data_IF_141065241915
#
_entry.id   IF_141065241915
#
_cell.length_a   1.000
_cell.length_b   1.000
_cell.length_c   1.000
_cell.angle_alpha   90.00
_cell.angle_beta   90.00
_cell.angle_gamma   90.00
#
_symmetry.space_group_name_H-M   'P 1'
#
loop_
_entity.id
_entity.type
_entity.pdbx_description
1 polymer ?
#
# COMPACT_ATOMS: atom_id res chain seq x y z
N UNK A 1 27.10 -46.76 -3.22
CA UNK A 1 25.66 -46.09 -3.15
C UNK A 1 24.39 -45.12 -2.43
N UNK A 2 25.14 -45.74 -1.21
CA UNK A 2 24.29 -44.76 0.07
C UNK A 2 25.00 -43.31 0.29
N UNK A 3 26.29 -42.91 -0.27
CA UNK A 3 26.89 -41.85 -0.28
C UNK A 3 26.16 -41.00 -0.97
N UNK A 4 25.90 -41.35 -2.81
CA UNK A 4 25.51 -40.64 -3.77
C UNK A 4 24.41 -40.53 -3.62
N UNK A 5 22.81 -40.93 -2.91
CA UNK A 5 21.85 -41.04 -2.74
C UNK A 5 21.54 -40.10 -1.08
N UNK A 6 22.85 -40.09 -0.13
CA UNK A 6 22.78 -38.89 0.86
C UNK A 6 22.88 -37.16 0.35
N UNK A 7 24.19 -37.08 -0.82
CA UNK A 7 24.62 -36.24 -1.40
C UNK A 7 23.34 -35.49 -2.49
N UNK A 8 22.66 -36.11 -3.11
CA UNK A 8 21.60 -36.28 -3.94
C UNK A 8 20.36 -35.46 -2.93
N UNK A 9 20.21 -35.80 -1.90
CA UNK A 9 18.90 -35.45 -0.80
C UNK A 9 19.60 -34.12 -0.12
N UNK A 10 20.60 -33.89 0.59
CA UNK A 10 21.06 -32.81 0.92
C UNK A 10 20.84 -31.86 -0.25
N UNK A 11 21.90 -31.92 -1.64
CA UNK A 11 21.53 -31.08 -2.43
C UNK A 11 20.20 -31.00 -2.90
N UNK A 12 19.24 -31.65 -3.00
CA UNK A 12 17.61 -31.77 -3.36
C UNK A 12 16.53 -30.56 -1.74
N UNK A 13 17.80 -30.77 -1.34
CA UNK A 13 16.94 -30.12 0.43
C UNK A 13 17.67 -28.35 0.36
N UNK A 14 18.58 -28.33 -0.35
CA UNK A 14 19.89 -26.90 -0.27
C UNK A 14 18.81 -26.40 -1.77
N UNK A 15 18.60 -27.05 -2.68
CA UNK A 15 18.29 -26.74 -3.60
C UNK A 15 16.59 -25.59 -3.48
N UNK A 16 15.71 -26.65 -2.46
CA UNK A 16 14.34 -26.44 -1.59
C UNK A 16 14.41 -24.95 -1.13
N UNK A 17 15.86 -24.71 -0.40
CA UNK A 17 15.85 -23.51 -0.20
C UNK A 17 16.49 -22.60 -1.07
N UNK A 18 15.53 -22.72 -2.20
CA UNK A 18 15.90 -21.31 -3.00
C UNK A 18 15.57 -20.37 -2.34
N UNK A 19 15.77 -18.74 -1.53
CA UNK A 19 15.29 -18.03 -1.07
C UNK A 19 14.23 -17.47 -1.60
N UNK A 20 13.40 -17.87 -0.93
CA UNK A 20 12.06 -17.47 -1.64
C UNK A 20 11.79 -15.98 -1.22
N UNK A 21 11.84 -14.72 -2.31
CA UNK A 21 12.30 -13.68 -1.88
C UNK A 21 10.77 -12.74 -2.35
N UNK A 22 10.39 -12.03 -1.56
CA UNK A 22 9.69 -11.30 -1.51
C UNK A 22 9.68 -9.84 -2.18
N UNK A 23 9.23 -9.05 -2.36
CA UNK A 23 9.18 -7.65 -3.67
C UNK A 23 8.98 -7.16 -2.45
N UNK A 24 9.78 -5.87 -2.02
CA UNK A 24 9.30 -4.62 -1.72
C UNK A 24 10.03 -3.26 -2.57
N UNK A 25 8.94 -2.58 -2.31
CA UNK A 25 8.23 -1.10 -3.12
C UNK A 25 8.65 -0.09 -1.90
N UNK A 26 9.56 0.86 -2.08
CA UNK A 26 9.99 2.01 -1.48
C UNK A 26 9.19 3.01 -2.66
N UNK A 27 8.74 3.93 -1.67
CA UNK A 27 8.18 5.14 -2.45
C UNK A 27 8.47 6.36 -1.56
N UNK A 28 8.63 7.05 -2.29
CA UNK A 28 9.08 8.59 -1.94
C UNK A 28 8.44 10.14 -1.97
N UNK A 29 7.66 10.70 -1.39
CA UNK A 29 7.11 11.85 -2.04
C UNK A 29 7.28 12.96 -0.33
N UNK A 30 7.53 13.91 -1.04
CA UNK A 30 8.04 15.02 0.15
C UNK A 30 7.36 16.64 -0.93
N UNK A 31 6.24 16.94 -0.54
CA UNK A 31 5.71 18.26 -0.74
C UNK A 31 6.80 19.57 -0.68
N UNK A 32 5.95 20.68 -1.47
CA UNK A 32 6.99 21.82 -2.21
C UNK A 32 7.17 22.94 -0.62
N UNK A 33 5.91 22.48 0.41
CA UNK A 33 6.56 23.27 1.15
C UNK A 33 7.03 22.85 2.65
N UNK A 34 7.99 21.71 2.11
CA UNK A 34 8.75 21.26 3.38
C UNK A 34 10.40 21.29 2.36
N UNK A 35 10.79 22.49 3.06
CA UNK A 35 12.35 22.54 2.48
C UNK A 35 13.33 21.17 2.79
N UNK A 36 13.64 20.38 2.14
CA UNK A 36 14.25 18.86 2.84
C UNK A 36 16.13 19.36 2.08
N UNK A 37 16.63 19.52 3.55
CA UNK A 37 18.41 19.39 3.45
C UNK A 37 18.70 17.98 3.28
N UNK A 38 18.48 17.30 4.02
CA UNK A 38 18.81 15.83 4.12
C UNK A 38 17.71 14.50 4.10
N UNK A 39 17.58 13.55 3.68
CA UNK A 39 16.81 12.54 3.78
C UNK A 39 17.78 10.94 4.03
N UNK A 40 17.56 10.62 4.58
CA UNK A 40 18.41 8.87 4.92
C UNK A 40 16.83 7.70 5.02
N UNK A 41 16.57 6.80 4.92
CA UNK A 41 16.05 5.88 4.84
C UNK A 41 16.46 4.63 4.81
N UNK A 42 16.63 3.99 5.68
CA UNK A 42 17.31 2.74 6.11
C UNK A 42 16.44 1.53 6.14
N UNK A 43 16.49 0.13 5.71
CA UNK A 43 15.90 -0.85 5.98
C UNK A 43 17.14 -1.83 6.85
N UNK A 44 16.84 -2.27 8.20
CA UNK A 44 17.77 -2.84 9.48
C UNK A 44 17.48 -4.04 9.57
N UNK A 45 18.01 -5.07 9.47
CA UNK A 45 17.73 -6.60 9.96
C UNK A 45 18.19 -6.82 10.24
N UNK A 46 18.51 -8.01 11.33
CA UNK A 46 19.78 -8.76 11.96
C UNK A 46 21.08 -7.46 11.89
N UNK A 47 22.06 -7.89 11.45
CA UNK A 47 23.21 -7.01 11.39
C UNK A 47 23.49 -6.17 10.17
N UNK A 48 22.56 -6.65 9.38
CA UNK A 48 22.43 -6.17 7.78
C UNK A 48 21.50 -4.91 7.98
N UNK A 49 21.88 -3.57 6.99
CA UNK A 49 21.49 -2.51 6.19
C UNK A 49 21.39 -2.31 5.15
N UNK A 50 20.38 -2.06 4.87
CA UNK A 50 20.15 -1.83 3.09
C UNK A 50 19.49 -0.44 3.27
N UNK A 51 20.01 0.39 2.41
CA UNK A 51 19.50 1.71 2.23
C UNK A 51 18.78 1.66 1.00
N UNK A 52 17.71 2.31 1.53
CA UNK A 52 16.47 2.95 0.59
C UNK A 52 16.36 4.15 -0.25
N UNK A 53 16.96 5.22 0.46
CA UNK A 53 17.22 6.50 0.12
C UNK A 53 18.26 6.89 0.88
N UNK A 54 18.92 8.21 -0.01
CA UNK A 54 20.13 8.70 0.57
C UNK A 54 20.05 9.91 -0.55
N UNK A 55 19.54 10.67 -0.03
CA UNK A 55 19.03 11.90 -0.67
C UNK A 55 20.75 13.19 -0.67
N UNK A 56 21.94 12.94 -0.22
CA UNK A 56 22.83 13.06 -0.69
C UNK A 56 23.43 12.84 -1.82
N UNK A 57 22.99 12.14 -2.48
CA UNK A 57 23.32 11.59 -3.81
C UNK A 57 21.98 10.86 -4.13
N UNK A 58 21.85 11.59 -5.66
CA UNK A 58 20.22 11.14 -6.31
C UNK A 58 20.04 9.34 -6.70
N UNK A 59 20.18 8.74 -6.01
CA UNK A 59 20.09 7.25 -6.60
C UNK A 59 19.70 6.51 -5.47
N UNK A 60 18.20 6.13 -5.58
CA UNK A 60 17.49 5.15 -4.68
C UNK A 60 16.54 4.17 -5.43
N UNK A 61 16.56 3.02 -4.75
CA UNK A 61 16.33 1.40 -5.54
C UNK A 61 14.70 1.91 -4.85
N UNK A 62 13.63 1.64 -5.60
CA UNK A 62 12.33 1.80 -6.17
C UNK A 62 11.87 0.15 -5.28
N UNK A 63 12.49 -0.64 -5.99
CA UNK A 63 12.34 -2.11 -5.51
C UNK A 63 13.29 -2.90 -5.53
N UNK A 64 13.28 -4.02 -4.44
CA UNK A 64 14.21 -4.72 -4.21
C UNK A 64 13.72 -6.32 -3.75
N UNK A 65 14.46 -7.24 -3.38
CA UNK A 65 14.24 -8.43 -2.90
C UNK A 65 14.16 -8.23 -1.40
N UNK A 66 13.68 -9.23 -0.82
CA UNK A 66 13.57 -9.07 0.70
C UNK A 66 13.68 -10.42 0.59
N UNK A 67 14.32 -11.12 1.94
CA UNK A 67 14.07 -12.75 2.38
C UNK A 67 12.31 -13.15 2.39
N UNK A 68 11.87 -13.79 1.74
CA UNK A 68 10.09 -14.22 2.09
C UNK A 68 10.80 -15.47 3.58
N UNK A 69 10.89 -14.62 4.51
CA UNK A 69 11.16 -15.62 5.96
C UNK A 69 10.48 -14.75 7.19
N UNK A 70 10.13 -15.26 8.22
CA UNK A 70 9.99 -14.52 9.14
C UNK A 70 11.09 -13.51 9.57
N UNK A 71 11.23 -12.13 9.49
CA UNK A 71 11.82 -11.65 9.90
C UNK A 71 11.40 -10.36 10.37
N UNK A 72 12.30 -10.01 11.98
CA UNK A 72 12.15 -8.28 11.93
C UNK A 72 13.25 -7.15 11.41
N UNK A 73 12.37 -6.34 11.09
CA UNK A 73 13.08 -5.43 10.54
C UNK A 73 12.48 -3.95 11.75
N UNK A 74 13.66 -3.05 11.25
CA UNK A 74 13.16 -1.53 11.84
C UNK A 74 13.99 -0.56 10.19
N UNK A 75 12.55 -0.03 10.44
CA UNK A 75 12.42 1.23 9.44
C UNK A 75 13.08 2.43 10.14
N UNK A 76 14.59 2.90 9.64
CA UNK A 76 14.87 3.77 9.94
C UNK A 76 14.48 5.09 9.35
N UNK A 77 14.87 5.95 9.92
CA UNK A 77 14.37 7.57 8.86
C UNK A 77 14.57 8.47 9.71
N UNK A 78 16.05 9.01 9.28
CA UNK A 78 16.08 10.48 9.37
C UNK A 78 15.99 11.53 8.59
N UNK A 79 15.34 12.86 8.41
CA UNK A 79 14.95 13.85 8.55
C UNK A 79 15.39 15.40 8.53
N UNK A 80 16.43 15.97 7.91
CA UNK A 80 16.65 17.40 8.03
C UNK A 80 16.03 18.65 7.19
N UNK A 81 15.29 19.29 7.45
CA UNK A 81 14.27 19.91 6.85
C UNK A 81 15.03 21.21 7.35
N UNK A 82 14.10 22.20 6.56
CA UNK A 82 14.36 24.15 7.26
C UNK A 82 12.50 24.69 7.19
N UNK A 83 12.02 25.24 8.08
CA UNK A 83 11.09 26.06 7.76
C UNK A 83 11.52 27.04 8.42
N UNK A 84 10.29 28.30 8.19
CA UNK A 84 10.23 29.35 8.25
C UNK A 84 9.13 29.63 8.82
N UNK A 85 9.75 30.32 10.41
CA UNK A 85 8.80 30.42 11.75
C UNK A 85 7.99 31.60 11.22
N UNK A 86 7.01 31.78 10.79
CA UNK A 86 5.63 33.18 10.87
C UNK A 86 5.39 34.05 12.69
N UNK A 87 6.37 34.67 12.83
CA UNK A 87 6.75 35.12 14.48
C UNK A 87 5.19 36.29 13.94
N UNK A 88 4.33 35.73 14.46
CA UNK A 88 2.91 36.62 14.47
C UNK A 88 2.92 37.77 15.21
N UNK A 89 3.39 38.78 15.56
CA UNK A 89 3.46 40.46 15.56
C UNK A 89 4.72 40.93 15.73
N UNK A 90 5.38 40.56 14.52
CA UNK A 90 6.76 41.51 14.22
C UNK A 90 7.29 41.49 12.75
N UNK A 91 6.93 42.39 11.88
CA UNK A 91 7.68 42.64 10.36
C UNK A 91 8.88 42.57 11.00
N UNK A 92 10.12 41.45 10.63
CA UNK A 92 11.37 41.80 10.90
C UNK A 92 11.68 40.56 10.90
N UNK A 93 12.21 40.22 9.81
CA UNK A 93 13.53 38.97 9.42
C UNK A 93 12.62 37.76 9.82
N UNK A 94 12.17 36.82 8.62
CA UNK A 94 12.13 35.29 8.60
C UNK A 94 13.41 34.91 9.09
N UNK A 95 13.74 33.77 9.61
CA UNK A 95 14.76 32.98 10.32
C UNK A 95 14.53 31.65 9.56
N UNK A 96 15.38 31.46 8.75
CA UNK A 96 15.31 29.69 8.42
C UNK A 96 15.61 29.06 9.78
N UNK A 97 15.11 27.96 10.40
CA UNK A 97 15.32 27.02 11.47
C UNK A 97 15.64 25.76 10.61
N UNK A 98 16.73 25.19 10.97
CA UNK A 98 16.76 23.47 10.69
C UNK A 98 16.90 23.00 11.90
N UNK A 99 15.61 21.84 11.13
CA UNK A 99 15.43 20.41 12.24
C UNK A 99 15.72 19.43 11.81
N UNK A 100 16.19 18.68 12.91
CA UNK A 100 16.37 17.22 12.24
C UNK A 100 15.07 16.11 13.10
N UNK A 101 14.91 15.22 12.65
CA UNK A 101 13.56 14.49 13.05
C UNK A 101 14.07 13.00 12.61
N UNK A 102 14.00 12.10 13.54
CA UNK A 102 14.23 10.96 13.47
C UNK A 102 13.56 9.41 13.67
N UNK A 103 12.97 8.83 13.14
CA UNK A 103 11.71 7.85 13.64
C UNK A 103 12.34 6.34 13.26
N UNK A 104 12.51 5.30 14.67
CA UNK A 104 12.99 4.08 13.58
C UNK A 104 11.25 3.21 13.96
N UNK A 105 11.13 2.90 13.25
CA UNK A 105 9.42 2.13 13.59
C UNK A 105 10.16 0.48 13.32
N UNK A 106 9.80 -0.63 14.04
CA UNK A 106 10.02 -1.72 13.86
C UNK A 106 8.87 -2.40 13.09
N UNK A 107 8.82 -3.60 12.32
CA UNK A 107 8.13 -4.38 11.98
C UNK A 107 8.30 -5.55 11.51
N UNK A 108 7.62 -6.76 11.77
CA UNK A 108 8.06 -8.14 11.27
C UNK A 108 7.04 -8.90 9.92
N UNK A 109 7.98 -9.15 8.63
CA UNK A 109 7.32 -10.03 8.33
C UNK A 109 7.12 -11.79 8.70
N UNK A 110 6.16 -12.08 8.21
CA UNK A 110 5.65 -13.41 8.77
C UNK A 110 6.21 -14.43 7.46
N UNK A 111 6.78 -13.55 6.18
CA UNK A 111 7.07 -15.05 5.43
C UNK A 111 6.21 -15.33 4.07
N UNK A 112 5.00 -15.43 4.14
CA UNK A 112 3.93 -15.33 3.19
C UNK A 112 3.60 -14.02 2.35
N UNK A 113 4.36 -13.33 2.51
CA UNK A 113 3.52 -12.07 2.04
C UNK A 113 4.28 -11.90 0.20
N UNK A 114 3.62 -11.88 -0.48
CA UNK A 114 3.27 -11.59 -1.66
C UNK A 114 4.53 -10.43 -2.09
N UNK A 115 3.95 -9.39 -1.61
CA UNK A 115 4.40 -8.40 -1.98
C UNK A 115 4.35 -7.36 -0.68
N UNK A 116 5.35 -5.83 -0.19
CA UNK A 116 5.85 -5.17 0.49
C UNK A 116 5.85 -4.07 0.35
N UNK A 117 5.18 -2.90 0.68
CA UNK A 117 5.45 -1.37 -0.19
C UNK A 117 5.35 -0.61 1.21
N UNK A 118 6.25 0.21 1.47
CA UNK A 118 7.01 0.99 1.78
C UNK A 118 6.73 3.05 1.71
N UNK A 119 5.53 3.16 1.87
CA UNK A 119 5.44 4.55 1.51
C UNK A 119 6.19 5.68 2.76
N UNK A 120 6.86 6.27 2.74
CA UNK A 120 7.54 7.80 3.25
C UNK A 120 7.17 8.95 2.77
N UNK A 121 6.09 9.72 3.33
CA UNK A 121 5.64 11.41 2.94
C UNK A 121 6.16 12.22 4.41
N UNK A 122 6.75 13.26 3.49
CA UNK A 122 6.58 14.57 4.44
C UNK A 122 5.91 15.67 3.95
N UNK A 123 5.48 16.32 4.55
CA UNK A 123 4.28 17.21 3.69
C UNK A 123 4.13 18.14 5.34
N UNK A 124 3.42 19.54 4.91
CA UNK A 124 3.21 20.32 6.21
C UNK A 124 1.48 20.15 6.22
N UNK A 125 1.13 19.49 7.31
CA UNK A 125 0.14 19.60 7.94
C UNK A 125 -0.66 21.00 8.54
N UNK A 126 -1.39 21.66 7.08
CA UNK A 126 -2.26 22.96 7.54
C UNK A 126 -3.27 23.07 8.12
N UNK A 127 -4.08 21.62 9.35
CA UNK A 127 -4.50 21.55 10.07
C UNK A 127 -4.25 21.93 11.64
N UNK A 128 -2.79 21.21 11.81
CA UNK A 128 -2.62 20.43 12.67
C UNK A 128 -1.01 22.12 12.73
N UNK A 129 -1.04 23.40 11.73
CA UNK A 129 -0.04 24.31 11.38
C UNK A 129 1.55 23.36 11.81
N UNK A 130 1.99 22.15 11.19
CA UNK A 130 2.81 21.25 11.94
C UNK A 130 3.41 20.49 10.61
N UNK A 131 4.77 20.29 10.63
CA UNK A 131 5.48 19.51 9.41
C UNK A 131 5.46 18.07 9.78
N UNK A 132 4.86 17.51 9.16
CA UNK A 132 4.67 15.88 8.96
C UNK A 132 5.23 15.15 8.45
N UNK A 133 5.69 13.55 9.09
CA UNK A 133 6.00 12.25 8.50
C UNK A 133 4.93 11.28 8.79
N UNK A 134 4.68 10.67 7.67
CA UNK A 134 3.82 9.90 7.37
C UNK A 134 4.49 8.54 6.76
N UNK A 135 4.70 7.34 7.57
CA UNK A 135 5.47 5.97 7.08
C UNK A 135 3.75 5.22 6.52
N UNK A 136 3.43 4.49 5.75
CA UNK A 136 2.68 3.53 5.82
C UNK A 136 3.52 2.33 5.43
N UNK A 137 3.83 1.33 6.05
CA UNK A 137 4.26 -0.42 5.50
C UNK A 137 2.82 -1.22 5.01
N UNK A 138 3.12 -1.74 4.23
CA UNK A 138 1.42 -2.03 3.93
C UNK A 138 2.15 -3.73 3.23
N UNK A 139 1.17 -4.79 3.74
CA UNK A 139 2.00 -6.21 3.29
C UNK A 139 0.85 -6.91 2.59
N UNK A 140 1.20 -7.69 1.64
CA UNK A 140 0.11 -7.55 0.59
C UNK A 140 0.39 -9.70 1.10
N UNK A 141 -0.98 -10.39 1.39
CA UNK A 141 -1.31 -11.63 0.96
C UNK A 141 -1.64 -12.52 -0.01
N UNK A 142 -1.27 -13.62 -0.24
CA UNK A 142 -2.48 -13.97 -1.37
C UNK A 142 -3.84 -14.25 -0.30
N UNK A 143 -5.32 -13.66 -1.25
CA UNK A 143 -6.66 -14.20 -0.97
C UNK A 143 -6.67 -15.69 -0.09
N UNK A 144 -7.27 -16.07 0.90
CA UNK A 144 -7.34 -17.29 1.85
C UNK A 144 -8.75 -17.47 2.13
N UNK A 145 -9.53 -16.21 1.93
CA UNK A 145 -10.65 -16.34 2.36
C UNK A 145 -11.69 -16.35 1.09
N UNK A 146 -13.17 -16.89 1.61
CA UNK A 146 -13.58 -17.85 0.45
C UNK A 146 -14.68 -16.93 0.11
N UNK A 147 -14.36 -15.72 -1.09
CA UNK A 147 -15.01 -14.86 -1.77
C UNK A 147 -15.57 -15.30 -3.30
N UNK A 148 -16.52 -14.88 -3.55
CA UNK A 148 -16.71 -14.74 -5.42
C UNK A 148 -16.73 -13.20 -5.57
N UNK A 149 -16.25 -13.50 -6.65
CA UNK A 149 -16.17 -12.16 -7.73
C UNK A 149 -16.95 -12.55 -8.98
N UNK A 150 -18.15 -11.35 -9.16
CA UNK A 150 -18.64 -11.88 -10.85
C UNK A 150 -19.03 -10.41 -11.06
N UNK A 151 -18.26 -10.35 -12.73
CA UNK A 151 -18.61 -8.91 -12.94
C UNK A 151 -20.04 -9.11 -13.75
N UNK A 152 -20.91 -8.39 -13.72
CA UNK A 152 -22.82 -7.53 -14.40
C UNK A 152 -22.46 -7.25 -15.12
N UNK A 153 -22.56 -7.89 -16.74
CA UNK A 153 -22.04 -7.47 -17.56
C UNK A 153 -23.62 -6.71 -18.30
N UNK A 154 -25.01 -7.31 -18.17
CA UNK A 154 -25.52 -6.59 -18.33
C UNK A 154 -26.53 -5.80 -17.30
N UNK A 155 -25.80 -5.20 -16.18
CA UNK A 155 -25.72 -3.97 -15.21
C UNK A 155 -25.78 -3.19 -15.66
N UNK A 156 -26.14 -1.84 -16.48
CA UNK A 156 -26.12 -0.68 -17.02
C UNK A 156 -26.13 0.58 -16.03
N UNK A 157 -25.36 1.43 -16.00
CA UNK A 157 -25.30 2.54 -15.03
C UNK A 157 -26.16 3.29 -15.67
N UNK A 158 -26.49 4.73 -14.28
CA UNK A 158 -27.33 5.51 -14.81
C UNK A 158 -26.78 7.23 -15.43
N UNK A 159 -27.48 8.05 -15.97
CA UNK A 159 -26.88 9.36 -16.26
C UNK A 159 -25.67 9.60 -14.97
N UNK A 160 -25.77 9.71 -14.26
CA UNK A 160 -24.94 10.09 -13.14
C UNK A 160 -23.69 9.00 -12.81
N UNK A 161 -24.01 7.65 -12.89
CA UNK A 161 -23.03 6.73 -12.30
C UNK A 161 -23.10 5.61 -13.52
N UNK A 162 -22.10 6.19 -14.49
CA UNK A 162 -22.13 5.35 -15.58
C UNK A 162 -20.51 4.02 -15.12
N UNK A 163 -20.38 3.19 -14.74
CA UNK A 163 -19.19 2.30 -14.16
C UNK A 163 -19.37 0.61 -14.55
N UNK A 164 -18.58 -0.10 -15.01
CA UNK A 164 -18.48 -1.43 -14.30
C UNK A 164 -18.65 -1.83 -13.52
N UNK A 165 -19.68 -3.13 -12.84
CA UNK A 165 -20.29 -3.58 -11.37
C UNK A 165 -19.84 -5.01 -11.57
N UNK A 166 -19.86 -5.30 -10.52
CA UNK A 166 -19.50 -6.79 -9.76
C UNK A 166 -20.54 -7.22 -8.65
N UNK A 167 -20.69 -8.23 -8.84
CA UNK A 167 -21.42 -8.62 -7.13
C UNK A 167 -20.12 -9.59 -6.37
N UNK A 168 -20.05 -8.95 -5.57
CA UNK A 168 -19.16 -9.45 -4.38
C UNK A 168 -20.16 -10.26 -3.12
N UNK A 169 -19.61 -11.42 -3.29
CA UNK A 169 -20.35 -12.22 -2.07
C UNK A 169 -18.66 -12.81 -0.99
N UNK A 170 -19.70 -12.72 0.29
CA UNK A 170 -18.28 -13.20 0.94
C UNK A 170 -19.26 -14.64 1.77
N UNK A 171 -18.64 -15.72 1.35
CA UNK A 171 -18.84 -17.02 1.69
C UNK A 171 -17.91 -17.83 3.37
N UNK A 172 -17.16 -16.91 3.56
CA UNK A 172 -16.32 -16.79 4.73
C UNK A 172 -17.21 -16.49 5.64
N UNK A 173 -16.07 -17.32 6.77
CA UNK A 173 -16.81 -16.66 8.01
C UNK A 173 -16.18 -15.14 8.97
N UNK A 174 -15.47 -14.66 8.19
CA UNK A 174 -14.73 -13.37 8.30
C UNK A 174 -15.83 -11.94 8.31
N UNK A 175 -15.84 -10.91 8.92
CA UNK A 175 -16.16 -10.07 8.18
C UNK A 175 -15.03 -8.82 7.51
N UNK A 176 -15.66 -8.16 6.19
CA UNK A 176 -14.70 -8.23 4.96
C UNK A 176 -14.79 -6.78 5.09
N UNK A 177 -13.33 -5.51 4.78
CA UNK A 177 -13.04 -4.32 5.06
C UNK A 177 -12.50 -4.52 3.72
N UNK A 178 -12.73 -3.24 2.77
CA UNK A 178 -12.08 -3.04 1.75
C UNK A 178 -11.14 -1.87 2.03
N UNK A 179 -9.96 -2.22 1.18
CA UNK A 179 -8.93 -1.14 0.86
C UNK A 179 -9.33 0.47 0.88
N UNK A 180 -9.84 0.70 -0.66
CA UNK A 180 -9.82 1.96 -0.81
C UNK A 180 -11.27 2.41 0.27
N UNK A 181 -11.01 3.87 0.41
CA UNK A 181 -11.55 4.59 1.55
C UNK A 181 -12.53 3.54 2.87
N UNK A 182 -11.82 3.31 3.85
CA UNK A 182 -12.25 2.91 4.68
C UNK A 182 -13.89 2.46 5.10
N UNK A 183 -14.60 1.08 4.31
CA UNK A 183 -16.06 1.33 4.26
C UNK A 183 -16.26 1.23 2.63
N UNK A 184 -16.07 1.83 1.77
CA UNK A 184 -16.50 2.48 0.09
C UNK A 184 -15.22 2.55 -0.74
N UNK A 185 -15.74 1.16 -1.97
CA UNK A 185 -14.75 1.23 -2.85
C UNK A 185 -14.12 -0.54 -2.66
N UNK A 186 -14.88 -1.22 -3.37
CA UNK A 186 -13.67 -2.69 -3.05
C UNK A 186 -12.29 -3.02 -4.21
N UNK A 187 -12.52 -2.51 -5.31
CA UNK A 187 -11.22 -2.80 -6.23
C UNK A 187 -11.24 -2.11 -6.84
N UNK A 188 -10.28 -2.36 -7.90
CA UNK A 188 -9.81 -1.81 -9.04
C UNK A 188 -10.05 -2.33 -10.45
N UNK A 189 -9.77 -1.60 -11.17
CA UNK A 189 -9.40 -2.43 -13.01
C UNK A 189 -8.55 -2.43 -13.88
N UNK A 190 -7.79 -2.95 -14.42
CA UNK A 190 -6.85 -2.84 -14.96
C UNK A 190 -7.43 -3.58 -16.28
N UNK A 191 -7.32 -3.53 -17.77
CA UNK A 191 -6.81 -4.21 -18.53
C UNK A 191 -6.14 -4.70 -19.54
N UNK A 192 -5.68 -6.05 -20.62
CA UNK A 192 -4.82 -6.40 -21.18
C UNK A 192 -4.46 -5.17 -22.13
N UNK A 193 -3.52 -4.67 -22.85
CA UNK A 193 -3.37 -4.12 -23.91
C UNK A 193 -1.75 -4.56 -24.47
N UNK A 194 -1.89 -5.08 -25.89
CA UNK A 194 -0.19 -5.20 -26.10
C UNK A 194 0.43 -6.43 -25.46
N UNK A 195 0.09 -7.50 -24.62
CA UNK A 195 0.42 -8.05 -23.54
C UNK A 195 0.64 -7.69 -22.27
N UNK A 196 0.61 -6.18 -22.08
CA UNK A 196 0.47 -5.93 -21.21
C UNK A 196 -0.41 -4.99 -20.28
N UNK A 197 -0.40 -5.17 -19.02
CA UNK A 197 -1.85 -4.56 -17.86
C UNK A 197 -1.63 -3.16 -18.57
N UNK A 198 -2.49 -2.27 -18.30
CA UNK A 198 -2.87 -1.07 -18.16
C UNK A 198 -2.66 -0.75 -16.77
N UNK A 199 -2.60 0.52 -16.51
CA UNK A 199 -2.64 0.85 -15.16
C UNK A 199 -3.77 0.51 -14.63
N UNK A 200 -4.07 0.68 -13.11
CA UNK A 200 -5.12 0.43 -12.15
C UNK A 200 -5.74 1.30 -12.04
N UNK A 201 -7.47 1.39 -12.41
CA UNK A 201 -8.51 2.59 -12.15
C UNK A 201 -9.14 2.13 -11.35
N UNK A 202 -9.75 3.07 -10.77
CA UNK A 202 -9.96 3.20 -9.18
C UNK A 202 -11.47 4.02 -9.10
N UNK A 203 -11.96 3.18 -7.74
CA UNK A 203 -13.65 4.03 -8.30
C UNK A 203 -13.36 5.50 -8.07
N UNK A 204 -14.60 6.63 -8.49
CA UNK A 204 -14.65 7.39 -8.35
C UNK A 204 -15.45 7.83 -6.87
N UNK A 205 -14.61 8.40 -6.24
CA UNK A 205 -15.17 8.94 -5.12
C UNK A 205 -16.21 10.08 -5.28
N UNK A 206 -17.01 9.66 -5.07
CA UNK A 206 -18.39 10.86 -5.05
C UNK A 206 -18.28 11.05 -3.73
N UNK A 207 -18.46 12.35 -3.63
CA UNK A 207 -18.77 12.99 -2.53
C UNK A 207 -19.90 12.83 -1.44
N UNK A 208 -20.71 12.28 -2.48
CA UNK A 208 -22.31 11.51 -1.82
C UNK A 208 -22.50 10.78 -0.94
N UNK A 209 -21.30 9.47 -1.16
CA UNK A 209 -21.55 8.44 -0.89
C UNK A 209 -21.87 8.58 0.81
N UNK A 210 -22.61 8.05 1.78
CA UNK A 210 -22.76 7.59 2.89
C UNK A 210 -22.45 6.62 3.07
N UNK A 211 -22.22 6.07 4.38
CA UNK A 211 -21.99 4.82 4.84
C UNK A 211 -21.94 3.10 4.21
N UNK A 212 -22.04 2.61 3.56
CA UNK A 212 -22.05 1.40 3.45
C UNK A 212 -20.97 0.29 4.34
N UNK A 213 -21.88 -0.29 4.54
CA UNK A 213 -21.33 -1.26 5.95
C UNK A 213 -20.04 -2.36 5.32
N UNK A 214 -19.33 -2.86 6.34
CA UNK A 214 -18.31 -3.97 5.22
C UNK A 214 -19.23 -5.32 5.06
N UNK A 215 -18.55 -5.94 4.42
CA UNK A 215 -18.86 -7.44 3.95
C UNK A 215 -19.15 -8.34 5.03
N UNK A 216 -20.51 -8.77 5.58
CA UNK A 216 -20.96 -9.27 6.95
C UNK A 216 -20.44 -11.25 6.04
N UNK A 217 -20.74 -12.21 7.01
CA UNK A 217 -20.10 -13.86 6.60
C UNK A 217 -21.71 -13.77 5.94
N UNK A 218 -21.80 -14.61 4.91
CA UNK A 218 -23.06 -15.29 3.73
C UNK A 218 -23.61 -13.68 2.87
N UNK A 219 -22.78 -12.93 3.46
CA UNK A 219 -23.52 -11.40 2.76
C UNK A 219 -23.27 -11.02 1.48
N UNK A 220 -23.79 -10.48 0.51
CA UNK A 220 -23.92 -10.08 -0.74
C UNK A 220 -23.60 -8.24 -1.04
N UNK A 221 -22.78 -7.73 -1.72
CA UNK A 221 -23.11 -6.62 -1.97
C UNK A 221 -22.67 -6.10 -3.61
N UNK A 222 -22.74 -4.95 -4.12
CA UNK A 222 -22.28 -4.40 -5.18
C UNK A 222 -21.56 -3.37 -5.16
N UNK A 223 -20.05 -3.77 -6.17
CA UNK A 223 -19.36 -2.66 -6.30
C UNK A 223 -18.94 -2.62 -7.61
N UNK A 224 -18.72 -1.21 -7.87
CA UNK A 224 -18.80 -0.33 -8.79
C UNK A 224 -17.11 0.29 -8.93
N UNK A 225 -16.66 0.10 -10.00
CA UNK A 225 -15.47 1.37 -10.42
C UNK A 225 -15.94 2.36 -11.29
N UNK A 226 -15.84 3.97 -11.08
CA UNK A 226 -16.36 4.85 -11.43
C UNK A 226 -15.14 5.48 -12.31
N UNK A 227 -13.89 5.36 -12.19
CA UNK A 227 -12.80 6.27 -12.64
C UNK A 227 -12.53 4.98 -13.66
N UNK A 228 -13.29 4.07 -14.40
CA UNK A 228 -13.47 3.15 -15.44
C UNK A 228 -14.20 3.92 -16.54
N UNK A 229 -14.02 4.96 -17.54
CA UNK A 229 -14.99 4.92 -18.48
C UNK A 229 -15.90 5.98 -18.34
N UNK A 230 -16.60 7.22 -18.28
CA UNK A 230 -17.82 7.85 -18.93
C UNK A 230 -18.58 7.19 -19.48
N UNK A 231 -18.41 5.54 -19.42
CA UNK A 231 -19.47 4.85 -20.60
C UNK A 231 -19.99 3.65 -19.68
N UNK A 232 -20.91 3.58 -20.68
CA UNK A 232 -22.18 2.37 -19.66
C UNK A 232 -21.19 0.76 -19.84
N UNK A 233 -20.21 1.11 -21.09
CA UNK A 233 -20.11 -0.41 -21.53
C UNK A 233 -18.58 -0.85 -21.36
N UNK A 234 -17.70 -1.43 -21.10
CA UNK A 234 -16.54 -1.87 -21.19
C UNK A 234 -16.28 -2.14 -22.63
N UNK A 235 -15.15 -1.37 -23.23
CA UNK A 235 -14.69 -2.26 -24.56
C UNK A 235 -14.38 -3.54 -24.32
N UNK A 236 -14.61 -4.22 -25.52
CA UNK A 236 -13.98 -5.81 -25.70
C UNK A 236 -12.39 -6.19 -25.50
N UNK A 237 -12.17 -6.54 -24.59
CA UNK A 237 -11.09 -6.35 -23.98
C UNK A 237 -10.85 -7.98 -22.78
N UNK A 238 -9.48 -8.67 -22.92
CA UNK A 238 -9.40 -8.75 -21.50
C UNK A 238 -9.21 -8.12 -20.17
N UNK A 239 -10.03 -8.73 -18.96
CA UNK A 239 -10.15 -7.73 -18.00
C UNK A 239 -9.49 -8.22 -16.57
N UNK A 240 -8.83 -7.51 -15.30
CA UNK A 240 -8.31 -7.59 -14.24
C UNK A 240 -9.75 -6.60 -13.13
N UNK A 241 -10.01 -7.65 -12.41
CA UNK A 241 -10.58 -6.82 -11.15
C UNK A 241 -9.86 -7.19 -10.40
N UNK A 242 -9.09 -6.08 -8.77
CA UNK A 242 -8.09 -6.71 -8.15
C UNK A 242 -9.16 -5.93 -7.08
N UNK A 243 -9.51 -6.55 -6.12
CA UNK A 243 -10.05 -6.79 -4.92
C UNK A 243 -9.02 -6.72 -3.73
N UNK A 244 -8.63 -5.71 -2.83
CA UNK A 244 -7.86 -5.75 -1.81
C UNK A 244 -8.26 -5.71 -0.18
N UNK A 245 -8.44 -6.19 0.38
CA UNK A 245 -9.33 -6.44 1.87
C UNK A 245 -8.60 -6.92 2.80
N UNK A 246 -8.85 -6.64 4.02
CA UNK A 246 -8.71 -7.23 5.40
C UNK A 246 -10.11 -7.71 6.23
N UNK A 247 -9.63 -8.54 7.18
CA UNK A 247 -10.80 -9.24 8.03
C UNK A 247 -10.83 -8.41 9.64
N UNK A 248 -9.22 -7.73 9.71
CA UNK A 248 -9.24 -7.20 11.00
C UNK A 248 -9.64 -5.41 10.68
N UNK A 249 -10.86 -4.56 11.35
CA UNK A 249 -10.75 -3.28 10.65
C UNK A 249 -9.75 -2.73 11.73
N UNK A 250 -9.04 -2.96 12.44
CA UNK A 250 -7.54 -2.65 13.39
C UNK A 250 -6.49 -2.44 12.46
N UNK A 251 -6.18 -1.21 11.85
CA UNK A 251 -4.49 -0.93 11.57
C UNK A 251 -4.07 -1.77 12.68
N UNK A 252 -2.79 -2.73 12.62
CA UNK A 252 -2.37 -3.27 13.38
C UNK A 252 -1.39 -2.60 14.71
N UNK A 253 -1.17 -1.62 14.15
CA UNK A 253 0.18 -1.07 14.61
C UNK A 253 -0.04 0.84 14.28
N UNK A 254 0.03 1.35 14.71
CA UNK A 254 -0.35 2.99 14.75
C UNK A 254 1.00 3.67 15.80
N UNK A 255 1.82 4.05 15.21
CA UNK A 255 2.78 5.13 16.03
C UNK A 255 2.68 6.51 16.02
N UNK A 256 2.22 7.69 16.57
CA UNK A 256 1.74 8.97 16.81
C UNK A 256 2.56 9.26 17.43
N UNK A 257 4.01 10.17 17.27
CA UNK A 257 4.96 10.66 17.75
C UNK A 257 5.13 12.32 17.42
N UNK A 258 4.20 13.32 18.97
CA UNK A 258 4.06 14.19 18.54
C UNK A 258 5.38 15.13 19.06
N UNK A 259 6.40 15.91 18.59
CA UNK A 259 7.08 17.25 18.91
C UNK A 259 6.54 18.35 18.58
N UNK A 260 7.15 19.54 19.17
CA UNK A 260 6.80 21.01 19.09
C UNK A 260 6.39 21.37 17.55
N UNK A 261 7.40 20.51 16.55
CA UNK A 261 6.99 21.29 15.57
C UNK A 261 7.15 20.57 14.20
N UNK A 262 6.70 19.32 14.60
CA UNK A 262 6.75 17.80 13.84
C UNK A 262 6.12 16.85 14.47
N UNK A 263 5.37 15.90 13.28
CA UNK A 263 4.21 14.58 14.13
C UNK A 263 4.82 13.58 12.62
N UNK A 264 5.64 12.75 13.63
CA UNK A 264 4.93 11.53 12.89
C UNK A 264 3.85 10.90 12.99
N UNK A 265 3.60 10.11 12.17
CA UNK A 265 2.24 8.89 12.45
C UNK A 265 3.10 7.82 11.13
N UNK A 266 3.02 6.52 11.73
CA UNK A 266 3.84 5.42 11.21
C UNK A 266 2.56 4.27 11.46
N UNK A 267 2.13 3.90 9.94
CA UNK A 267 1.48 2.59 10.59
C UNK A 267 1.48 1.43 9.50
N UNK A 268 1.09 0.56 9.95
CA UNK A 268 1.35 -1.16 9.50
C UNK A 268 -0.13 -1.70 8.66
N UNK A 269 -0.28 -1.76 7.89
CA UNK A 269 -1.45 -2.26 6.84
C UNK A 269 -1.34 -3.92 6.52
N UNK A 270 -2.24 -4.62 6.31
CA UNK A 270 -2.28 -6.11 5.89
C UNK A 270 -3.67 -6.04 4.84
N UNK A 271 -3.40 -6.58 3.76
CA UNK A 271 -3.90 -6.81 2.79
C UNK A 271 -4.08 -8.14 2.60
N UNK A 272 -5.34 -8.72 1.77
CA UNK A 272 -5.22 -9.88 1.02
C UNK A 272 -5.76 -9.37 -0.45
N UNK A 273 -5.12 -9.62 -1.26
CA UNK A 273 -5.29 -9.65 -2.62
C UNK A 273 -5.84 -10.69 -3.54
N UNK A 274 -7.18 -10.24 -3.48
CA UNK A 274 -7.76 -11.23 -4.74
C UNK A 274 -8.23 -10.93 -6.09
N UNK A 275 -7.39 -11.74 -7.13
CA UNK A 275 -7.76 -11.31 -8.39
C UNK A 275 -9.10 -11.90 -8.91
N UNK A 276 -9.70 -11.19 -9.80
CA UNK A 276 -10.78 -12.03 -10.60
C UNK A 276 -10.54 -11.36 -11.89
N UNK A 277 -9.72 -11.97 -12.99
CA UNK A 277 -9.64 -12.12 -14.26
C UNK A 277 -11.61 -12.34 -15.18
N UNK A 278 -11.40 -11.59 -16.29
CA UNK A 278 -12.94 -11.86 -17.37
C UNK A 278 -12.52 -11.13 -18.69
N UNK A 279 -13.07 -11.53 -19.68
CA UNK A 279 -13.45 -11.11 -21.01
C UNK A 279 -14.54 -10.64 -21.23
N UNK A 280 -14.62 -9.36 -22.04
CA UNK A 280 -15.93 -8.53 -22.02
C UNK A 280 -16.28 -8.89 -23.76
N UNK A 281 -17.08 -9.37 -23.95
CA UNK A 281 -17.85 -10.21 -25.45
C UNK A 281 -18.25 -8.87 -26.18
#
# INVERSE_FOLDING_TARGET
MKLTIFIFYVLFFFSFKSFTQTTLIFKYDCSSSVEVTQISVYLNYSNNKIELLNDTIRKFENSLSVPAEETDYILSVEFEYKTKSENSKSKKKTKDYSFKEKLDYPFTLIGNETYIEINARFFRNDWEKKESGRIDIIKYYPANHNLDIKYLSEMKGDEFYKAPFFMLKNNSSDTIYGQYHPNYFWGTISFLEDSVWSRDYFGGLDYNFGGRSPLFPDSVTLAWVGSFGWQNELPKRHYKYTLLYMTDKNIEEKKLLEKNNFIWRAEIKKYYRLIYEFDVE
#
